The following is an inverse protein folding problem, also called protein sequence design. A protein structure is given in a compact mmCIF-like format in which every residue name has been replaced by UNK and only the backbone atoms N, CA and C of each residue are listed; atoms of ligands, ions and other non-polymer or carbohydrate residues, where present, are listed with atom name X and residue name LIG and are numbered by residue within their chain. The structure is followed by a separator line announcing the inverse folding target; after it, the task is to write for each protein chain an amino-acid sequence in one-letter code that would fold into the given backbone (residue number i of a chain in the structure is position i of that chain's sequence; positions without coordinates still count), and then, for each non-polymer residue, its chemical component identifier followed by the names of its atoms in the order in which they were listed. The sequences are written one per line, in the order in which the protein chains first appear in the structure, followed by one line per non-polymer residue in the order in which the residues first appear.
data_IF_069391016593
#
_entry.id   IF_069391016593
#
_cell.length_a   1.000
_cell.length_b   1.000
_cell.length_c   1.000
_cell.angle_alpha   90.00
_cell.angle_beta   90.00
_cell.angle_gamma   90.00
#
_symmetry.space_group_name_H-M   'P 1'
#
loop_
_entity.id
_entity.type
_entity.pdbx_description
1 polymer ?
#
# COMPACT_ATOMS: atom_id res chain seq x y z
N UNK A 1 -68.72 -64.17 -23.23
CA UNK A 1 -68.38 -64.36 -21.80
C UNK A 1 -66.98 -63.24 -21.20
N UNK A 2 -67.32 -62.15 -20.67
CA UNK A 2 -66.66 -61.71 -19.55
C UNK A 2 -65.09 -60.97 -20.08
N UNK A 3 -64.81 -59.59 -20.33
CA UNK A 3 -63.69 -58.80 -20.24
C UNK A 3 -62.92 -58.29 -19.42
N UNK A 4 -61.21 -58.22 -18.72
CA UNK A 4 -61.24 -57.27 -18.10
C UNK A 4 -60.32 -55.94 -18.83
N UNK A 5 -60.32 -54.90 -18.69
CA UNK A 5 -59.61 -53.99 -18.80
C UNK A 5 -58.50 -54.06 -18.13
N UNK A 6 -57.55 -53.37 -18.28
CA UNK A 6 -56.13 -52.37 -16.97
C UNK A 6 -55.35 -52.01 -18.02
N UNK A 7 -53.94 -51.32 -18.06
CA UNK A 7 -53.55 -50.02 -17.33
C UNK A 7 -52.77 -49.27 -18.40
N UNK A 8 -52.76 -48.05 -18.05
CA UNK A 8 -51.87 -46.92 -17.83
C UNK A 8 -50.22 -47.23 -17.34
N UNK A 9 -49.25 -46.87 -18.12
CA UNK A 9 -48.01 -46.95 -17.70
C UNK A 9 -47.42 -45.80 -18.48
N UNK A 10 -47.68 -44.66 -17.65
CA UNK A 10 -46.73 -43.71 -16.55
C UNK A 10 -45.47 -43.72 -16.92
N UNK A 11 -44.72 -41.98 -17.13
CA UNK A 11 -43.93 -41.64 -17.78
C UNK A 11 -42.67 -42.16 -17.30
N UNK A 12 -41.82 -42.10 -17.80
CA UNK A 12 -40.17 -42.42 -17.63
C UNK A 12 -39.38 -41.03 -17.14
N UNK A 13 -39.14 -41.67 -15.97
CA UNK A 13 -39.03 -40.74 -14.81
C UNK A 13 -37.07 -40.32 -15.47
N UNK A 14 -36.88 -39.14 -15.66
CA UNK A 14 -35.54 -38.23 -15.86
C UNK A 14 -34.74 -38.11 -14.25
N UNK A 15 -34.49 -38.94 -13.78
CA UNK A 15 -34.19 -39.14 -12.44
C UNK A 15 -33.11 -39.15 -11.43
N UNK A 16 -31.98 -39.70 -12.18
CA UNK A 16 -30.63 -39.90 -11.23
C UNK A 16 -29.41 -39.28 -12.08
N UNK A 17 -29.09 -39.81 -13.40
CA UNK A 17 -28.08 -39.09 -13.94
C UNK A 17 -27.92 -37.39 -14.18
N UNK A 18 -28.77 -37.07 -14.83
CA UNK A 18 -29.35 -35.93 -14.51
C UNK A 18 -29.11 -34.96 -13.52
N UNK A 19 -29.61 -35.40 -12.42
CA UNK A 19 -29.10 -34.76 -11.56
C UNK A 19 -27.80 -34.71 -10.62
N UNK A 20 -27.02 -36.06 -10.91
CA UNK A 20 -25.68 -35.80 -10.63
C UNK A 20 -24.72 -35.21 -11.63
N UNK A 21 -25.19 -34.89 -12.75
CA UNK A 21 -24.32 -34.30 -13.01
C UNK A 21 -24.94 -32.65 -13.14
N UNK A 22 -25.84 -32.07 -12.42
CA UNK A 22 -26.26 -30.23 -11.96
C UNK A 22 -25.44 -30.72 -10.64
N UNK A 23 -25.48 -31.71 -9.89
CA UNK A 23 -24.96 -31.42 -8.95
C UNK A 23 -23.35 -31.52 -8.85
N UNK A 24 -23.23 -32.38 -9.43
CA UNK A 24 -21.45 -32.47 -10.23
C UNK A 24 -20.62 -30.45 -10.56
N UNK A 25 -21.94 -30.14 -11.42
CA UNK A 25 -21.55 -28.78 -11.90
C UNK A 25 -21.74 -27.36 -10.76
N UNK A 26 -22.92 -28.07 -9.83
CA UNK A 26 -23.17 -26.91 -8.77
C UNK A 26 -21.72 -27.16 -7.57
N UNK A 27 -21.28 -28.07 -7.27
CA UNK A 27 -20.27 -28.60 -6.64
C UNK A 27 -19.12 -27.77 -6.94
N UNK A 28 -18.98 -27.63 -8.46
CA UNK A 28 -17.60 -27.87 -9.48
C UNK A 28 -17.56 -25.76 -9.55
N UNK A 29 -18.44 -25.74 -9.19
CA UNK A 29 -19.26 -24.22 -9.63
C UNK A 29 -19.25 -23.71 -8.10
N UNK A 30 -19.27 -24.09 -6.76
CA UNK A 30 -19.01 -23.66 -5.30
C UNK A 30 -17.55 -24.04 -4.73
N UNK A 31 -16.68 -24.76 -5.94
CA UNK A 31 -15.76 -25.26 -5.58
C UNK A 31 -14.66 -23.88 -6.21
N UNK A 32 -15.02 -23.78 -7.31
CA UNK A 32 -14.29 -22.30 -7.88
C UNK A 32 -14.51 -21.23 -7.80
N UNK A 33 -15.87 -21.11 -7.31
CA UNK A 33 -16.16 -19.63 -6.00
C UNK A 33 -15.52 -19.86 -4.66
N UNK A 34 -15.29 -20.75 -4.38
CA UNK A 34 -14.20 -21.13 -2.57
C UNK A 34 -12.96 -21.27 -2.97
N UNK A 35 -12.37 -21.11 -4.16
CA UNK A 35 -10.86 -21.00 -4.26
C UNK A 35 -10.61 -19.23 -4.77
N UNK A 36 -11.20 -18.54 -4.67
CA UNK A 36 -11.18 -17.49 -4.55
C UNK A 36 -11.70 -16.25 -3.28
N UNK A 37 -12.06 -17.22 -2.16
CA UNK A 37 -12.75 -17.11 -1.07
C UNK A 37 -11.41 -16.78 0.38
N UNK A 38 -9.86 -17.60 -0.31
CA UNK A 38 -9.24 -17.81 0.71
C UNK A 38 -7.94 -16.51 0.75
N UNK A 39 -8.12 -15.82 1.30
CA UNK A 39 -7.61 -14.55 1.39
C UNK A 39 -6.15 -15.39 2.48
N UNK A 40 -4.88 -14.76 1.41
CA UNK A 40 -3.54 -15.27 2.39
C UNK A 40 -3.55 -15.22 3.83
N UNK A 41 -3.27 -15.82 4.40
CA UNK A 41 -2.89 -15.80 5.75
C UNK A 41 -1.37 -15.48 6.12
N UNK A 42 -0.33 -16.03 5.33
CA UNK A 42 1.03 -15.88 5.19
C UNK A 42 0.90 -14.79 4.86
N UNK A 43 2.17 -13.55 5.42
CA UNK A 43 2.77 -12.65 5.37
C UNK A 43 3.60 -12.59 4.02
N UNK A 44 3.35 -11.73 3.58
CA UNK A 44 4.31 -11.33 2.23
C UNK A 44 5.43 -10.06 2.05
N UNK A 45 6.51 -11.10 2.37
CA UNK A 45 7.75 -9.90 2.73
C UNK A 45 8.13 -9.40 1.52
N UNK A 46 8.20 -7.80 1.55
CA UNK A 46 8.59 -7.26 0.09
C UNK A 46 10.01 -6.39 0.53
N UNK A 47 10.55 -6.34 2.15
CA UNK A 47 11.72 -6.12 2.85
C UNK A 47 12.21 -6.90 3.86
N UNK A 48 13.31 -7.12 4.24
CA UNK A 48 13.78 -8.01 5.28
C UNK A 48 15.08 -7.09 5.56
N UNK A 49 15.33 -6.86 6.92
CA UNK A 49 17.01 -6.63 7.18
C UNK A 49 17.52 -7.48 8.12
N UNK A 50 17.46 -8.74 7.48
CA UNK A 50 17.92 -9.65 8.40
C UNK A 50 19.79 -9.65 8.07
N UNK A 51 19.91 -10.05 6.72
CA UNK A 51 21.70 -9.87 6.49
C UNK A 51 22.12 -8.59 6.26
N UNK A 52 23.49 -8.34 6.52
CA UNK A 52 24.55 -7.42 6.63
C UNK A 52 24.37 -6.76 5.09
N UNK A 53 24.27 -7.17 4.15
CA UNK A 53 24.02 -7.13 2.46
C UNK A 53 22.94 -6.62 1.90
N UNK A 54 21.74 -6.85 2.80
CA UNK A 54 20.60 -6.27 2.62
C UNK A 54 20.54 -4.85 2.43
N UNK A 55 21.16 -3.80 2.88
CA UNK A 55 21.18 -2.42 2.27
C UNK A 55 21.58 -1.85 0.96
N UNK A 56 21.95 -2.90 1.05
CA UNK A 56 23.19 -2.86 -0.73
C UNK A 56 21.88 -2.81 -1.84
N UNK A 57 20.53 -3.77 -1.43
CA UNK A 57 19.54 -3.65 -2.17
C UNK A 57 18.53 -2.35 -2.03
N UNK A 58 18.89 -1.65 -1.28
CA UNK A 58 18.36 0.02 -1.46
C UNK A 58 19.22 1.18 -1.68
N UNK A 59 19.08 1.92 -2.51
CA UNK A 59 18.97 3.01 -3.17
C UNK A 59 18.60 4.19 -2.56
N UNK A 60 19.92 5.17 -1.49
CA UNK A 60 19.48 6.11 -0.85
C UNK A 60 19.51 7.54 -1.20
N UNK A 61 19.01 8.32 -1.11
CA UNK A 61 18.78 9.60 -1.43
C UNK A 61 18.51 10.37 -0.84
N UNK A 62 19.22 11.77 -1.39
CA UNK A 62 19.09 13.29 -0.65
C UNK A 62 19.33 14.25 -1.13
N UNK A 63 18.63 15.65 -1.26
CA UNK A 63 19.38 16.61 -1.31
C UNK A 63 20.40 17.08 -2.22
N UNK A 64 21.35 16.49 -1.22
CA UNK A 64 23.29 16.52 -1.28
C UNK A 64 23.27 15.58 -2.68
N UNK A 65 22.38 14.37 -2.78
CA UNK A 65 22.91 13.08 -4.27
C UNK A 65 22.09 14.11 -5.27
N UNK A 66 21.24 14.16 -5.01
CA UNK A 66 20.20 15.05 -6.46
C UNK A 66 20.64 16.15 -6.95
N UNK A 67 20.52 17.21 -6.50
CA UNK A 67 20.98 18.55 -6.39
C UNK A 67 21.90 19.13 -5.93
N UNK A 68 22.73 18.29 -5.20
CA UNK A 68 24.08 19.51 -4.37
C UNK A 68 23.49 20.53 -2.89
N UNK A 69 22.28 20.00 -2.35
CA UNK A 69 21.77 20.30 -0.79
C UNK A 69 22.70 19.70 0.08
N UNK A 70 22.40 19.77 1.44
CA UNK A 70 23.48 19.61 2.28
C UNK A 70 22.51 18.60 3.30
N UNK A 71 21.44 18.03 2.79
CA UNK A 71 20.85 17.03 3.92
C UNK A 71 21.57 15.74 3.43
N UNK A 72 22.02 14.79 4.48
CA UNK A 72 22.64 13.48 4.75
C UNK A 72 21.85 12.35 4.80
N UNK A 73 22.02 11.26 4.20
CA UNK A 73 21.42 9.87 4.60
C UNK A 73 21.89 8.48 4.66
N UNK A 74 22.02 7.72 5.51
CA UNK A 74 22.79 6.38 5.54
C UNK A 74 21.87 5.32 5.68
N UNK A 75 22.05 4.29 5.42
CA UNK A 75 21.32 3.18 5.85
C UNK A 75 21.91 2.50 5.98
N UNK A 76 22.31 1.71 7.18
CA UNK A 76 22.95 0.59 7.92
C UNK A 76 22.67 -0.55 8.52
N UNK A 77 22.81 -1.61 8.12
CA UNK A 77 22.45 -3.09 8.75
C UNK A 77 23.23 -3.07 10.45
N UNK A 78 22.33 -3.50 11.50
CA UNK A 78 22.04 -3.90 12.53
C UNK A 78 22.27 -5.25 12.98
N UNK A 79 23.01 -6.01 13.22
CA UNK A 79 22.61 -7.59 13.38
C UNK A 79 21.86 -7.60 14.64
N UNK A 80 20.85 -8.84 15.18
CA UNK A 80 20.38 -8.49 16.02
C UNK A 80 19.39 -9.59 16.23
N UNK A 81 18.33 -10.32 16.50
CA UNK A 81 17.38 -11.70 16.22
C UNK A 81 17.37 -11.87 15.01
N UNK A 82 17.12 -12.76 14.52
CA UNK A 82 16.86 -13.46 13.21
C UNK A 82 15.13 -13.27 12.97
N UNK A 83 14.94 -12.88 11.62
CA UNK A 83 13.74 -12.67 11.65
C UNK A 83 12.79 -14.15 11.29
N UNK A 84 11.68 -14.44 12.10
CA UNK A 84 11.05 -15.19 12.17
C UNK A 84 9.86 -15.21 11.24
N UNK A 85 9.61 -16.49 10.28
CA UNK A 85 8.69 -16.35 9.64
C UNK A 85 7.48 -16.82 10.49
N UNK A 86 6.24 -16.05 10.85
CA UNK A 86 5.24 -17.04 11.11
C UNK A 86 5.27 -17.29 12.46
N UNK A 87 5.90 -16.93 13.24
CA UNK A 87 5.20 -17.01 15.26
C UNK A 87 4.34 -17.15 15.72
N UNK A 88 3.98 -18.32 16.03
CA UNK A 88 2.73 -18.82 16.93
C UNK A 88 1.11 -18.87 15.85
N UNK A 89 1.63 -18.81 14.27
CA UNK A 89 0.34 -18.37 13.78
C UNK A 89 -0.37 -17.20 13.22
N UNK A 90 0.59 -16.29 13.96
CA UNK A 90 0.12 -15.13 13.76
C UNK A 90 0.29 -14.32 12.79
N UNK A 91 0.53 -14.41 11.46
CA UNK A 91 0.19 -14.00 10.56
C UNK A 91 1.65 -12.76 10.13
N UNK A 92 2.66 -13.00 11.27
CA UNK A 92 3.79 -11.85 11.09
C UNK A 92 5.02 -12.33 10.56
N UNK A 93 6.05 -11.44 10.28
CA UNK A 93 6.69 -11.37 10.59
C UNK A 93 7.65 -11.01 11.75
N UNK A 94 7.80 -12.10 12.56
CA UNK A 94 8.67 -11.56 14.02
C UNK A 94 10.17 -11.73 14.60
N UNK A 95 10.82 -11.34 15.15
CA UNK A 95 12.07 -11.41 15.45
C UNK A 95 12.28 -10.35 16.46
N UNK A 96 13.12 -11.04 17.88
CA UNK A 96 13.54 -9.77 19.05
C UNK A 96 12.08 -9.11 19.28
N UNK A 97 11.00 -10.23 19.84
CA UNK A 97 10.02 -9.82 20.36
C UNK A 97 10.14 -9.98 22.01
N UNK A 98 11.64 -10.54 22.42
CA UNK A 98 11.61 -10.81 23.70
C UNK A 98 12.52 -9.87 24.49
N UNK A 99 11.90 -9.44 25.61
CA UNK A 99 12.45 -8.58 26.34
C UNK A 99 13.81 -8.81 26.33
N UNK A 100 14.69 -7.11 25.82
CA UNK A 100 15.74 -7.36 25.97
C UNK A 100 16.59 -7.91 24.65
N UNK A 101 15.94 -8.52 23.57
CA UNK A 101 16.84 -8.43 22.32
C UNK A 101 15.89 -7.74 21.27
N UNK A 102 16.63 -7.12 20.50
CA UNK A 102 16.59 -6.06 19.32
C UNK A 102 16.54 -7.07 18.00
N UNK A 103 14.91 -6.69 17.51
CA UNK A 103 15.49 -7.69 15.57
C UNK A 103 16.29 -7.32 15.25
N UNK A 104 17.25 -8.00 13.72
CA UNK A 104 18.33 -7.56 12.74
C UNK A 104 17.69 -6.48 12.07
N UNK A 105 18.02 -5.37 11.74
CA UNK A 105 17.26 -4.13 11.29
C UNK A 105 18.32 -3.32 10.40
N UNK A 106 18.00 -2.23 9.90
CA UNK A 106 18.54 -1.49 9.47
C UNK A 106 18.14 -0.04 10.22
N UNK A 107 19.31 0.72 10.14
CA UNK A 107 19.07 2.41 11.04
C UNK A 107 19.26 3.05 9.73
N UNK A 108 18.58 3.78 9.18
CA UNK A 108 18.22 5.30 8.33
C UNK A 108 18.35 6.23 9.26
N UNK A 109 19.21 6.80 9.35
CA UNK A 109 20.13 7.78 10.11
C UNK A 109 20.90 8.81 9.19
N UNK A 110 20.72 10.12 9.50
CA UNK A 110 21.56 11.65 9.20
C UNK A 110 20.66 12.72 9.55
N UNK A 111 21.38 13.78 8.66
CA UNK A 111 20.62 14.85 9.09
C UNK A 111 20.13 15.69 7.69
N UNK A 112 19.11 16.65 8.07
CA UNK A 112 18.27 17.61 7.14
C UNK A 112 18.66 18.62 7.71
N UNK A 113 19.19 19.36 6.17
CA UNK A 113 19.31 20.92 6.12
C UNK A 113 18.56 21.40 5.02
N UNK A 114 17.72 22.95 5.69
CA UNK A 114 16.68 23.41 4.23
C UNK A 114 17.41 24.38 3.72
N UNK A 115 19.03 24.73 3.81
CA UNK A 115 19.34 25.63 3.39
C UNK A 115 19.75 25.21 1.66
N UNK A 116 19.89 26.22 0.78
CA UNK A 116 19.56 26.27 -0.23
C UNK A 116 21.38 26.00 -1.26
N UNK A 117 21.39 25.25 -2.38
CA UNK A 117 22.87 25.15 -3.38
C UNK A 117 22.72 26.32 -3.41
N UNK A 118 24.07 27.01 -3.15
CA UNK A 118 24.37 28.19 -3.83
C UNK A 118 24.82 28.34 -5.12
N UNK A 119 24.94 26.98 -5.77
CA UNK A 119 25.28 27.22 -7.06
C UNK A 119 24.00 27.02 -8.30
N UNK A 120 22.80 26.62 -7.42
CA UNK A 120 21.96 26.35 -8.25
C UNK A 120 20.42 27.61 -7.67
N UNK A 121 19.91 28.30 -8.59
CA UNK A 121 19.15 29.17 -8.42
C UNK A 121 17.72 28.53 -8.41
N UNK A 122 17.39 27.71 -9.27
CA UNK A 122 16.42 26.64 -9.66
C UNK A 122 15.72 26.38 -8.56
N UNK A 123 16.50 25.28 -7.40
CA UNK A 123 16.13 24.73 -6.42
C UNK A 123 16.03 25.79 -5.77
N UNK A 124 14.07 25.67 -5.45
CA UNK A 124 13.65 26.61 -4.20
C UNK A 124 13.06 25.87 -3.07
N UNK A 125 13.59 24.28 -2.79
CA UNK A 125 13.19 23.31 -1.99
C UNK A 125 13.98 22.39 -1.59
N UNK A 126 14.60 22.57 -0.60
CA UNK A 126 15.97 21.31 -0.39
C UNK A 126 15.25 21.21 1.08
N UNK A 127 15.95 19.78 1.89
CA UNK A 127 15.81 19.71 3.31
C UNK A 127 14.66 17.70 2.85
N UNK A 128 15.36 17.32 2.43
CA UNK A 128 14.74 15.75 2.42
C UNK A 128 16.08 14.57 2.30
N UNK A 129 15.73 13.19 2.95
CA UNK A 129 16.61 12.20 2.46
C UNK A 129 15.34 11.16 2.14
N UNK A 130 16.33 10.20 1.93
CA UNK A 130 15.00 8.98 1.45
C UNK A 130 15.91 7.90 0.77
N UNK A 131 15.10 6.28 0.97
CA UNK A 131 15.73 5.42 0.56
C UNK A 131 14.37 4.46 -0.20
N UNK A 132 14.64 3.90 -1.04
CA UNK A 132 14.01 3.11 -1.59
C UNK A 132 14.43 1.62 -1.88
N UNK A 133 13.83 0.75 -2.14
CA UNK A 133 14.36 -0.91 -2.66
C UNK A 133 14.79 -0.34 -4.21
N UNK A 134 16.05 -1.20 -4.70
CA UNK A 134 16.28 -1.06 -6.15
C UNK A 134 15.04 -2.15 -6.71
N UNK A 135 14.98 -1.56 -7.79
CA UNK A 135 14.23 -2.47 -8.93
C UNK A 135 14.51 -4.26 -9.45
N UNK A 136 13.76 -5.18 -9.16
CA UNK A 136 14.51 -6.04 -8.62
C UNK A 136 14.80 -7.03 -10.23
N UNK A 137 14.57 -5.66 -11.32
CA UNK A 137 15.48 -6.44 -12.46
C UNK A 137 14.30 -7.24 -13.70
N UNK A 138 14.82 -7.42 -14.37
CA UNK A 138 14.22 -8.39 -15.54
C UNK A 138 14.24 -9.52 -15.74
N UNK A 139 13.27 -10.15 -15.73
CA UNK A 139 13.22 -11.66 -16.49
C UNK A 139 12.44 -11.70 -18.07
N UNK A 140 12.63 -13.01 -18.63
CA UNK A 140 12.76 -13.56 -20.06
C UNK A 140 11.25 -12.94 -20.84
N UNK A 141 10.44 -12.04 -19.91
CA UNK A 141 9.09 -12.43 -20.06
C UNK A 141 8.78 -10.68 -19.80
N UNK A 142 9.61 -9.84 -19.02
CA UNK A 142 9.60 -8.08 -18.35
C UNK A 142 10.03 -8.21 -17.77
N UNK A 143 9.20 -7.15 -16.53
CA UNK A 143 10.27 -6.51 -15.43
C UNK A 143 10.01 -7.61 -14.16
N UNK A 144 10.37 -7.41 -13.14
CA UNK A 144 10.15 -8.51 -11.82
C UNK A 144 9.45 -7.44 -11.09
N UNK A 145 7.89 -7.87 -10.69
CA UNK A 145 7.55 -6.70 -10.21
C UNK A 145 6.79 -7.56 -8.99
N UNK A 146 6.47 -7.27 -7.48
CA UNK A 146 5.41 -7.80 -6.68
C UNK A 146 4.13 -7.42 -6.86
N UNK A 147 3.11 -8.81 -6.48
CA UNK A 147 2.20 -9.08 -6.95
C UNK A 147 1.39 -9.30 -5.25
N UNK A 148 0.63 -7.82 -4.55
CA UNK A 148 0.50 -7.99 -2.98
C UNK A 148 -1.32 -7.80 -3.28
N UNK A 149 -1.65 -8.02 -4.52
CA UNK A 149 -3.20 -7.85 -4.47
C UNK A 149 -3.79 -8.45 -3.53
N UNK A 150 -3.41 -9.82 -3.18
CA UNK A 150 -4.10 -10.70 -2.56
C UNK A 150 -4.19 -9.90 -1.34
N UNK A 151 -3.62 -8.46 -1.00
CA UNK A 151 -3.18 -8.17 1.08
C UNK A 151 -3.81 -6.56 0.73
N UNK A 152 -4.49 -6.76 1.94
CA UNK A 152 -5.27 -5.45 1.99
C UNK A 152 -3.87 -4.37 3.01
N UNK A 153 -2.83 -4.87 3.71
CA UNK A 153 -2.49 -4.38 4.34
C UNK A 153 -0.88 -4.27 4.18
N UNK A 154 -0.32 -2.97 4.53
CA UNK A 154 1.05 -3.01 4.17
C UNK A 154 1.61 -2.99 5.97
N UNK A 155 2.60 -3.70 6.10
CA UNK A 155 2.92 -3.73 8.13
C UNK A 155 4.33 -3.16 8.05
N UNK A 156 5.00 -2.75 8.91
CA UNK A 156 6.18 -2.39 9.27
C UNK A 156 6.25 -2.40 10.43
N UNK A 157 7.11 -2.96 11.31
CA UNK A 157 8.30 -3.08 12.04
C UNK A 157 8.99 -1.79 12.41
N UNK A 158 8.98 -1.19 13.22
CA UNK A 158 10.20 0.29 13.25
C UNK A 158 9.84 0.60 14.60
N UNK A 159 10.98 0.89 14.87
CA UNK A 159 11.58 2.38 16.26
C UNK A 159 11.82 3.54 15.41
N UNK A 160 10.85 4.65 15.78
CA UNK A 160 11.04 6.12 14.91
C UNK A 160 11.70 6.66 16.17
N UNK A 161 12.22 8.05 15.53
CA UNK A 161 12.88 8.91 16.67
C UNK A 161 11.16 9.78 17.01
N UNK A 162 10.14 9.75 16.55
CA UNK A 162 9.48 10.95 16.65
C UNK A 162 9.18 11.52 15.35
N UNK A 163 10.12 12.03 14.60
CA UNK A 163 9.72 12.63 13.26
C UNK A 163 8.27 11.89 12.18
N UNK A 164 8.29 12.87 11.28
CA UNK A 164 7.13 12.60 10.27
C UNK A 164 8.34 12.22 9.33
N UNK A 165 8.00 10.65 9.29
CA UNK A 165 8.46 9.63 7.90
C UNK A 165 7.10 9.33 6.75
N UNK A 166 7.31 9.22 5.38
CA UNK A 166 6.57 9.38 4.49
C UNK A 166 7.01 7.54 3.96
N UNK A 167 5.75 6.66 4.14
CA UNK A 167 6.09 5.34 3.62
C UNK A 167 5.39 5.58 2.10
N UNK A 168 6.65 4.97 0.93
CA UNK A 168 6.37 5.46 -0.25
C UNK A 168 6.50 4.22 -1.12
N UNK A 169 5.22 3.62 -1.73
CA UNK A 169 5.40 3.20 -2.61
C UNK A 169 5.12 2.91 -4.38
N UNK A 170 5.81 2.79 -5.08
CA UNK A 170 6.09 2.95 -6.41
C UNK A 170 5.39 1.88 -7.18
N UNK A 171 4.43 2.15 -8.33
CA UNK A 171 3.91 0.98 -9.42
C UNK A 171 4.44 1.14 -10.90
N UNK A 172 4.29 0.33 -11.37
CA UNK A 172 4.13 0.38 -12.85
C UNK A 172 2.66 1.56 -13.01
N UNK A 173 3.02 2.49 -13.44
CA UNK A 173 1.83 3.75 -14.27
C UNK A 173 2.24 4.51 -14.86
N UNK A 174 1.50 5.36 -16.16
CA UNK A 174 1.60 5.55 -17.29
C UNK A 174 2.71 6.58 -17.17
N UNK A 175 2.61 7.42 -15.68
CA UNK A 175 3.44 8.84 -15.29
C UNK A 175 4.58 7.94 -14.30
N UNK A 176 5.58 7.26 -14.87
CA UNK A 176 6.86 6.90 -13.94
C UNK A 176 6.94 7.80 -12.84
N UNK A 177 6.72 9.24 -12.28
CA UNK A 177 6.87 9.55 -10.84
C UNK A 177 5.84 9.91 -10.31
N UNK A 178 4.62 8.96 -10.58
CA UNK A 178 3.62 8.63 -10.08
C UNK A 178 4.68 8.37 -8.44
N UNK A 179 3.96 8.49 -7.10
CA UNK A 179 4.42 7.64 -5.91
C UNK A 179 3.06 7.46 -5.32
N UNK A 180 2.95 6.46 -4.53
CA UNK A 180 1.50 6.19 -3.70
C UNK A 180 2.30 6.66 -2.35
N UNK A 181 1.44 7.52 -1.31
CA UNK A 181 2.41 7.95 0.03
C UNK A 181 1.45 7.67 0.81
N UNK A 182 2.03 7.60 2.34
CA UNK A 182 0.95 7.47 3.65
C UNK A 182 2.45 8.13 4.41
N UNK A 183 1.79 9.22 5.48
CA UNK A 183 2.38 9.10 6.68
C UNK A 183 2.95 7.89 7.72
N UNK A 184 3.90 7.51 7.68
CA UNK A 184 4.19 6.50 8.72
C UNK A 184 3.58 6.59 10.17
N UNK A 185 2.86 5.62 10.49
CA UNK A 185 2.13 6.44 12.27
C UNK A 185 3.78 5.88 13.23
N UNK A 186 3.49 6.84 14.40
CA UNK A 186 4.23 6.19 15.22
C UNK A 186 3.55 6.21 16.57
N UNK A 187 3.20 5.27 17.31
CA UNK A 187 2.44 5.54 18.42
C UNK A 187 3.22 5.37 19.46
N UNK A 188 4.39 4.50 19.57
CA UNK A 188 5.73 4.91 20.58
C UNK A 188 7.14 5.12 19.94
N UNK A 189 7.63 6.66 20.27
CA UNK A 189 8.55 7.05 19.77
C UNK A 189 9.64 6.46 20.51
N UNK A 190 10.94 6.04 20.45
CA UNK A 190 12.13 5.21 20.81
C UNK A 190 11.54 3.88 21.34
N UNK A 191 10.39 2.91 21.22
CA UNK A 191 10.45 1.69 21.09
C UNK A 191 9.94 0.87 19.80
N UNK A 192 10.21 0.07 19.87
CA UNK A 192 10.03 -0.84 18.63
C UNK A 192 8.31 -1.26 18.77
N UNK A 193 7.91 -1.43 17.77
CA UNK A 193 6.33 -1.00 17.15
C UNK A 193 5.90 -1.67 15.96
N UNK A 194 4.99 -2.65 15.73
CA UNK A 194 4.60 -2.84 14.44
C UNK A 194 3.41 -2.25 14.07
N UNK A 195 3.59 -1.77 13.23
CA UNK A 195 2.41 -0.39 11.93
C UNK A 195 2.10 -1.40 11.10
N UNK A 196 0.56 -0.47 10.73
CA UNK A 196 -0.20 -1.75 9.45
C UNK A 196 -1.37 -0.46 9.18
N UNK A 197 -1.19 0.05 7.25
CA UNK A 197 -1.73 0.93 7.06
C UNK A 197 -2.39 0.15 6.03
N UNK A 198 -3.32 0.46 5.97
CA UNK A 198 -4.44 -0.17 4.40
C UNK A 198 -3.83 0.70 3.34
N UNK A 199 -3.77 -0.06 2.42
CA UNK A 199 -3.40 0.18 0.74
C UNK A 199 -4.11 0.65 0.52
N UNK A 200 -5.37 1.13 0.83
CA UNK A 200 -6.51 2.08 0.42
C UNK A 200 -6.31 3.56 1.05
N UNK A 201 -5.72 3.61 2.13
CA UNK A 201 -5.19 4.95 2.65
C UNK A 201 -4.19 5.68 1.89
N UNK A 202 -3.62 4.82 1.21
CA UNK A 202 -2.31 5.74 0.09
C UNK A 202 -2.56 6.63 -0.96
N UNK A 203 -2.05 7.66 -0.89
CA UNK A 203 -2.41 8.95 -1.79
C UNK A 203 -1.60 9.02 -2.81
N UNK A 204 -2.05 9.11 -4.48
CA UNK A 204 -1.14 9.56 -4.89
C UNK A 204 -0.55 10.53 -5.59
N UNK A 205 1.04 11.14 -5.44
CA UNK A 205 1.59 12.51 -5.64
C UNK A 205 2.19 12.09 -6.73
N UNK A 206 2.55 12.98 -7.17
CA UNK A 206 3.86 13.79 -8.37
C UNK A 206 4.18 14.64 -7.77
N UNK A 207 5.73 14.47 -7.63
CA UNK A 207 6.94 15.46 -7.12
C UNK A 207 6.39 16.07 -5.82
N UNK A 208 5.63 15.04 -4.93
CA UNK A 208 4.84 15.63 -3.66
C UNK A 208 3.82 16.43 -3.64
N UNK A 209 3.03 16.38 -4.95
CA UNK A 209 1.75 17.26 -5.34
C UNK A 209 0.45 16.22 -4.75
N UNK A 210 -0.21 16.05 -4.38
CA UNK A 210 -1.55 15.26 -4.70
C UNK A 210 -2.01 15.29 -6.15
N UNK A 211 -2.34 13.86 -7.15
CA UNK A 211 -2.91 14.00 -8.25
C UNK A 211 -3.84 13.66 -8.28
N UNK A 212 -5.19 14.15 -8.67
CA UNK A 212 -6.17 13.77 -8.95
C UNK A 212 -6.26 13.68 -10.60
N UNK A 213 -6.89 12.35 -10.79
CA UNK A 213 -8.16 11.76 -10.00
C UNK A 213 -7.52 10.51 -8.75
N UNK A 214 -7.83 10.64 -7.87
CA UNK A 214 -7.12 9.12 -6.92
C UNK A 214 -7.56 8.33 -7.35
N UNK A 215 -6.89 7.16 -8.15
CA UNK A 215 -7.26 5.81 -8.71
C UNK A 215 -6.89 4.91 -7.85
N UNK A 216 -7.00 3.51 -7.48
CA UNK A 216 -6.99 2.60 -6.98
C UNK A 216 -5.08 2.27 -7.24
N UNK A 217 -4.87 1.92 -6.42
CA UNK A 217 -2.66 1.53 -6.31
C UNK A 217 -3.19 0.30 -7.16
N UNK A 218 -2.48 0.17 -8.35
CA UNK A 218 -2.08 -0.91 -9.16
C UNK A 218 -1.30 -2.46 -8.00
N UNK A 219 -2.02 -2.42 -7.46
CA UNK A 219 -1.19 -3.38 -6.08
C UNK A 219 -0.47 -4.99 -6.83
N UNK A 220 -0.73 -5.32 -8.44
CA UNK A 220 0.14 -6.38 -8.47
C UNK A 220 1.48 -6.11 -9.10
N UNK A 221 1.74 -4.66 -9.48
CA UNK A 221 2.50 -3.69 -10.37
C UNK A 221 3.48 -3.27 -9.60
N UNK A 222 3.96 -3.62 -8.23
CA UNK A 222 4.83 -3.01 -7.77
C UNK A 222 6.24 -2.93 -7.76
N UNK A 223 6.54 -1.89 -7.93
CA UNK A 223 7.96 -1.86 -8.46
C UNK A 223 9.30 -1.34 -7.33
N UNK A 224 8.75 -0.68 -6.55
CA UNK A 224 9.71 -0.27 -4.86
C UNK A 224 9.42 0.48 -3.95
N UNK A 225 9.80 -0.46 -3.20
CA UNK A 225 8.49 0.03 -1.57
C UNK A 225 10.22 1.09 -1.02
N UNK A 226 10.01 2.35 -0.30
CA UNK A 226 10.78 3.22 0.70
C UNK A 226 10.26 3.99 1.58
N UNK A 227 11.28 4.55 2.31
CA UNK A 227 10.85 5.44 3.31
C UNK A 227 11.47 7.21 3.05
N UNK A 228 10.95 8.03 2.75
CA UNK A 228 11.31 9.06 2.82
C UNK A 228 10.87 10.33 4.19
N UNK A 229 11.58 11.06 4.81
CA UNK A 229 11.63 11.98 5.48
C UNK A 229 11.48 13.69 4.77
N UNK A 230 10.80 14.37 4.32
CA UNK A 230 10.46 15.64 4.05
C UNK A 230 9.49 16.48 4.73
N UNK A 231 10.25 16.48 6.09
CA UNK A 231 9.37 17.87 7.18
C UNK A 231 9.84 18.60 7.24
N UNK A 232 11.20 18.96 6.42
CA UNK A 232 11.99 20.01 6.30
C UNK A 232 12.24 21.00 7.64
N UNK A 233 12.91 20.08 8.85
CA UNK A 233 13.01 20.25 9.89
C UNK A 233 14.42 19.70 9.88
N UNK A 234 15.58 21.03 10.50
CA UNK A 234 16.66 20.57 10.22
C UNK A 234 17.00 20.10 11.81
N UNK A 235 18.35 19.38 11.46
CA UNK A 235 18.82 18.45 12.39
C UNK A 235 18.77 17.25 12.55
N UNK A 236 19.55 15.79 12.93
CA UNK A 236 19.20 14.52 13.33
C UNK A 236 18.23 13.59 12.78
N UNK A 237 18.27 12.63 12.25
CA UNK A 237 17.09 11.92 12.14
C UNK A 237 17.55 10.56 12.48
N UNK A 238 16.78 9.82 12.96
CA UNK A 238 17.36 8.12 13.11
C UNK A 238 15.55 7.88 13.14
N UNK A 239 15.57 6.23 12.05
CA UNK A 239 14.48 5.45 11.66
C UNK A 239 15.14 4.23 11.94
N UNK A 240 14.62 2.97 12.79
CA UNK A 240 15.26 2.05 12.80
C UNK A 240 14.03 0.73 12.17
N UNK A 241 14.49 -0.06 11.44
CA UNK A 241 13.17 -0.40 10.14
C UNK A 241 14.29 -1.76 10.60
N UNK A 242 13.25 -2.98 10.88
CA UNK A 242 13.38 -3.99 10.88
C UNK A 242 12.48 -4.78 9.65
N UNK A 243 11.48 -4.77 9.34
CA UNK A 243 10.83 -5.76 8.02
C UNK A 243 9.37 -5.02 7.41
N UNK A 244 9.20 -4.87 6.33
CA UNK A 244 8.24 -4.47 5.74
C UNK A 244 7.36 -5.57 4.89
N UNK A 245 6.27 -6.11 4.57
CA UNK A 245 5.72 -6.71 4.23
C UNK A 245 4.37 -6.31 4.17
N UNK A 246 3.24 -6.99 3.33
CA UNK A 246 1.93 -7.15 2.89
C UNK A 246 1.54 -8.36 3.79
N UNK A 247 0.30 -8.04 4.60
CA UNK A 247 -1.01 -8.86 5.32
C UNK A 247 -2.09 -8.54 4.85
N UNK A 248 -2.74 -9.50 5.61
CA UNK A 248 -4.09 -9.54 5.50
C UNK A 248 -4.89 -9.20 7.31
N UNK A 249 -3.77 -9.32 7.93
CA UNK A 249 -4.11 -8.85 9.45
C UNK A 249 -4.18 -7.23 9.56
N UNK A 250 -5.88 -7.49 10.21
CA UNK A 250 -5.83 -5.98 10.80
C UNK A 250 -5.13 -4.73 11.80
N UNK A 251 -5.11 -3.79 11.67
CA UNK A 251 -4.43 -3.20 12.53
C UNK A 251 -4.46 -3.27 13.99
N UNK A 252 -3.14 -3.15 14.61
CA UNK A 252 -3.72 -3.39 16.28
C UNK A 252 -4.18 -2.03 17.02
N UNK A 253 -3.87 -1.37 16.40
CA UNK A 253 -3.70 0.20 16.68
C UNK A 253 -5.22 0.60 16.33
N UNK A 254 -5.88 1.11 17.11
CA UNK A 254 -7.38 1.18 16.50
C UNK A 254 -7.55 2.03 14.90
N UNK A 255 -8.42 1.73 14.37
CA UNK A 255 -9.28 2.45 13.28
C UNK A 255 -9.57 3.61 13.52
N UNK A 256 -8.60 4.72 14.23
CA UNK A 256 -9.00 6.53 14.11
C UNK A 256 -8.38 6.70 12.78
N UNK A 257 -9.15 7.99 12.35
CA UNK A 257 -8.50 8.25 10.92
C UNK A 257 -7.30 8.54 10.48
N UNK A 258 -6.74 7.40 10.43
CA UNK A 258 -5.08 7.71 10.37
C UNK A 258 -4.76 8.96 9.16
N UNK A 259 -4.01 9.95 9.96
CA UNK A 259 -3.57 11.34 8.82
C UNK A 259 -2.66 10.78 8.22
N UNK A 260 -3.03 10.83 6.80
CA UNK A 260 -2.56 10.27 5.86
C UNK A 260 -1.12 11.11 5.43
N UNK A 261 -1.40 12.36 5.92
CA UNK A 261 0.01 13.49 6.33
C UNK A 261 -0.60 14.67 5.28
N UNK A 262 -1.58 14.31 4.33
CA UNK A 262 -2.11 15.18 3.03
C UNK A 262 -3.54 15.76 3.49
N UNK A 263 -3.58 17.22 3.30
CA UNK A 263 -4.95 17.99 3.75
C UNK A 263 -5.90 17.35 2.16
N UNK A 264 -6.57 16.44 2.69
CA UNK A 264 -7.25 16.30 1.05
C UNK A 264 -8.46 16.53 1.63
N UNK A 265 -9.14 17.53 0.89
CA UNK A 265 -10.88 17.57 0.65
C UNK A 265 -11.33 16.47 0.52
N UNK A 266 -12.36 15.76 1.31
CA UNK A 266 -13.05 14.29 0.89
C UNK A 266 -14.29 15.67 0.72
N UNK A 267 -14.42 15.49 -1.27
CA UNK A 267 -15.46 15.79 -1.61
C UNK A 267 -16.45 14.53 -1.18
N UNK A 268 -17.66 14.59 -0.18
CA UNK A 268 -18.56 14.01 0.61
C UNK A 268 -19.50 14.36 -0.71
N UNK A 269 -19.57 13.19 -1.83
CA UNK A 269 -20.60 12.54 -2.41
C UNK A 269 -21.60 12.47 -1.67
N UNK A 270 -22.53 13.99 -1.45
CA UNK A 270 -23.84 13.85 -1.54
C UNK A 270 -24.95 12.72 -2.25
N UNK A 271 -25.04 11.65 -1.66
CA UNK A 271 -26.22 10.96 -2.78
C UNK A 271 -27.09 12.16 -3.24
N UNK A 272 -26.62 12.47 -4.47
CA UNK A 272 -27.86 13.13 -5.17
C UNK A 272 -28.80 12.42 -5.99
N UNK A 273 -29.49 11.99 -5.61
CA UNK A 273 -30.61 11.13 -6.27
C UNK A 273 -30.83 11.56 -7.46
N UNK A 274 -30.49 10.24 -8.23
CA UNK A 274 -30.83 11.23 -9.91
C UNK A 274 -32.58 11.33 -9.68
N UNK A 275 -33.01 12.70 -9.94
CA UNK A 275 -33.80 13.33 -10.81
C UNK A 275 -33.76 14.44 -10.08
N UNK A 276 -32.93 15.60 -10.55
CA UNK A 276 -33.33 17.31 -10.74
C UNK A 276 -32.81 17.73 -11.96
N UNK A 277 -33.54 18.39 -12.88
CA UNK A 277 -33.62 18.24 -14.45
C UNK A 277 -32.76 19.87 -14.35
N UNK A 278 -31.81 19.83 -15.05
CA UNK A 278 -30.79 20.77 -15.28
C UNK A 278 -31.38 22.15 -15.51
N UNK A 279 -31.80 22.84 -14.74
CA UNK A 279 -32.38 24.26 -15.51
C UNK A 279 -30.93 25.16 -15.70
N UNK A 280 -30.48 25.51 -17.31
CA UNK A 280 -29.96 25.98 -17.78
C UNK A 280 -29.38 27.21 -16.79
N UNK A 281 -27.71 27.48 -16.60
CA UNK A 281 -27.85 28.78 -15.41
C UNK A 281 -27.80 29.61 -16.52
N UNK A 282 -28.22 30.91 -16.56
CA UNK A 282 -28.43 32.05 -16.46
C UNK A 282 -26.74 33.32 -16.30
N UNK A 283 -26.50 33.28 -17.45
CA UNK A 283 -24.94 34.08 -17.51
C UNK A 283 -25.25 35.46 -16.93
N UNK A 284 -25.00 36.07 -15.74
CA UNK A 284 -24.76 37.34 -14.96
C UNK A 284 -23.98 38.10 -15.69
N UNK A 285 -25.00 39.46 -16.62
CA UNK A 285 -24.07 40.54 -17.40
C UNK A 285 -24.95 40.99 -18.34
N UNK A 286 -26.31 40.43 -19.07
CA UNK A 286 -26.74 41.15 -20.06
C UNK A 286 -27.96 41.91 -19.76
N UNK A 287 -27.76 43.14 -20.27
CA UNK A 287 -28.90 44.58 -19.65
C UNK A 287 -30.23 44.28 -20.72
N UNK A 288 -30.94 44.08 -19.85
CA UNK A 288 -32.56 43.55 -19.74
C UNK A 288 -32.92 44.56 -21.44
N UNK A 289 -33.70 44.02 -22.40
CA UNK A 289 -34.24 44.47 -23.20
C UNK A 289 -35.65 44.62 -23.10
N UNK A 290 -36.05 45.73 -22.86
CA UNK A 290 -37.67 45.22 -22.65
C UNK A 290 -38.40 45.24 -24.01
N UNK A 291 -39.61 44.59 -23.69
CA UNK A 291 -40.65 44.08 -25.00
C UNK A 291 -41.34 45.10 -26.11
N UNK A 292 -41.40 45.35 -27.23
CA UNK A 292 -42.64 45.29 -27.53
C UNK A 292 -42.62 44.04 -28.94
#
# INVERSE_FOLDING_TARGET
MVAPTLARLAGGRPSFLRRSVEELRRQAGIAVRMEGLHSPQKPFPLMKFDEPQTPERCKIMSDQTNFGGYSRATLTHVPGAKHIDNEGGLGRIGGGERVGEEPAHAVFSGSISTDLPTNRSDIQRSGFAAWRTRDRGWWMFGKLLWDIDPYAYLALRIKSDGRKYFINIQTESIVPTDIHQHLLPSYTPGKWETVTIPFSAFVRTNYGVVVEPQREMLRQKIRSVGIGLTDRVPGPFELCIADIYATNRAPEHGREREDTGFDLEVEEEEEHGMLDEIAPRQKKGEPERILI
#
